data_IF_964842822316
#
_entry.id   IF_964842822316
#
_cell.length_a   1.000
_cell.length_b   1.000
_cell.length_c   1.000
_cell.angle_alpha   90.00
_cell.angle_beta   90.00
_cell.angle_gamma   90.00
#
_symmetry.space_group_name_H-M   'P 1'
#
loop_
_entity.id
_entity.type
_entity.pdbx_description
1 polymer ?
#
# COMPACT_ATOMS: atom_id res chain seq x y z
N UNK A 1 -5.12 -13.35 -11.62
CA UNK A 1 -4.98 -11.92 -11.87
C UNK A 1 -3.71 -11.97 -10.48
N UNK A 2 -2.39 -11.38 -10.48
CA UNK A 2 -1.36 -11.33 -9.80
C UNK A 2 -1.56 -9.91 -9.19
N UNK A 3 -2.44 -8.89 -9.63
CA UNK A 3 -2.56 -8.21 -8.73
C UNK A 3 -3.62 -7.62 -7.44
N UNK A 4 -4.79 -8.93 -7.65
CA UNK A 4 -5.61 -9.44 -6.89
C UNK A 4 -4.76 -10.27 -6.01
N UNK A 5 -3.83 -11.42 -6.11
CA UNK A 5 -3.08 -11.80 -5.23
C UNK A 5 -2.22 -11.07 -3.89
N UNK A 6 -1.64 -9.90 -4.77
CA UNK A 6 -0.98 -8.43 -3.84
C UNK A 6 -1.50 -8.22 -3.31
N UNK A 7 -3.11 -7.75 -3.41
CA UNK A 7 -4.12 -7.17 -2.87
C UNK A 7 -4.23 -8.19 -1.92
N UNK A 8 -4.72 -9.17 -1.88
CA UNK A 8 -5.35 -10.11 -0.68
C UNK A 8 -3.97 -10.59 0.46
N UNK A 9 -3.03 -10.63 -0.29
CA UNK A 9 -1.67 -10.73 0.70
C UNK A 9 -1.23 -9.41 1.19
N UNK A 10 -1.47 -8.06 1.11
CA UNK A 10 -1.35 -7.03 1.65
C UNK A 10 -2.87 -7.30 3.14
N UNK A 11 -4.23 -7.56 2.65
CA UNK A 11 -4.98 -7.76 3.66
C UNK A 11 -4.79 -8.56 4.52
N UNK A 12 -4.35 -9.74 4.39
CA UNK A 12 -4.02 -10.54 5.27
C UNK A 12 -3.05 -10.14 5.85
N UNK A 13 -1.62 -9.71 5.36
CA UNK A 13 -0.75 -8.78 6.85
C UNK A 13 -1.11 -8.00 7.48
N UNK A 14 -1.81 -6.84 6.78
CA UNK A 14 -2.59 -6.32 7.56
C UNK A 14 -3.30 -6.62 8.34
N UNK A 15 -4.40 -7.05 8.26
CA UNK A 15 -5.78 -7.87 9.85
C UNK A 15 -4.40 -9.34 10.41
N UNK A 16 -3.39 -9.55 10.30
CA UNK A 16 -2.84 -10.44 11.08
C UNK A 16 -2.31 -9.47 11.78
N UNK A 17 -1.38 -8.53 11.57
CA UNK A 17 -0.81 -8.08 12.32
C UNK A 17 -1.49 -6.56 12.92
N UNK A 18 -2.30 -6.37 12.87
CA UNK A 18 -3.26 -5.18 13.62
C UNK A 18 -4.64 -6.00 14.71
N UNK A 19 -5.16 -7.16 13.32
CA UNK A 19 -6.18 -7.72 14.69
C UNK A 19 -6.01 -8.76 15.52
N UNK A 20 -5.48 -9.90 15.15
CA UNK A 20 -4.68 -10.80 15.02
C UNK A 20 -3.82 -10.57 16.52
N UNK A 21 -2.56 -10.17 15.77
CA UNK A 21 -1.49 -10.29 16.79
C UNK A 21 -1.79 -8.86 17.53
N UNK A 22 -2.62 -7.83 17.12
CA UNK A 22 -2.45 -6.69 17.64
C UNK A 22 -1.24 -5.85 18.23
N UNK A 23 -0.44 -5.67 17.23
CA UNK A 23 1.39 -5.50 17.43
C UNK A 23 0.79 -3.59 16.99
N UNK A 24 1.65 -3.10 17.85
CA UNK A 24 1.15 -1.31 16.67
C UNK A 24 2.68 -1.61 15.96
N UNK A 25 2.92 -2.53 14.70
CA UNK A 25 3.73 -2.09 13.90
C UNK A 25 4.05 -0.98 13.38
N UNK A 26 3.25 -0.31 13.24
CA UNK A 26 3.16 1.12 12.59
C UNK A 26 4.05 1.61 13.51
N UNK A 27 4.13 2.27 15.12
CA UNK A 27 4.66 2.89 15.86
C UNK A 27 5.76 2.33 16.48
N UNK A 28 6.15 0.66 16.66
CA UNK A 28 7.43 0.18 17.20
C UNK A 28 8.61 0.46 15.82
N UNK A 29 8.12 1.04 14.61
CA UNK A 29 9.36 0.47 14.13
C UNK A 29 10.11 -0.48 14.16
N UNK A 30 9.51 -2.03 13.56
CA UNK A 30 10.18 -2.75 13.81
C UNK A 30 10.28 -3.55 12.32
N UNK A 31 11.42 -3.01 11.59
CA UNK A 31 12.18 -3.72 10.07
C UNK A 31 11.15 -4.75 9.67
N UNK A 32 11.32 -5.58 10.49
CA UNK A 32 11.37 -6.91 10.08
C UNK A 32 9.58 -7.22 9.56
N UNK A 33 8.52 -6.65 10.24
CA UNK A 33 7.21 -6.43 10.26
C UNK A 33 6.82 -5.54 9.25
N UNK A 34 7.47 -4.34 9.09
CA UNK A 34 7.02 -3.28 8.47
C UNK A 34 7.49 -3.55 6.82
N UNK A 35 8.93 -4.07 7.16
CA UNK A 35 9.43 -4.56 5.41
C UNK A 35 7.97 -4.80 4.45
N UNK A 36 7.71 -6.42 4.77
CA UNK A 36 6.75 -6.86 4.09
C UNK A 36 5.07 -6.21 3.82
N UNK A 37 4.90 -5.46 4.91
CA UNK A 37 4.09 -4.13 4.54
C UNK A 37 4.14 -3.35 3.37
N UNK A 38 5.34 -2.95 3.87
CA UNK A 38 5.39 -1.51 2.42
C UNK A 38 5.70 -2.09 1.83
N UNK A 39 6.55 -3.11 1.13
CA UNK A 39 6.18 -3.64 -0.25
C UNK A 39 5.16 -4.18 -0.74
N UNK A 40 4.14 -4.51 -0.37
CA UNK A 40 2.53 -5.00 -0.24
C UNK A 40 2.07 -3.85 -0.72
N UNK A 41 2.55 -2.40 0.11
CA UNK A 41 1.82 -1.29 -0.08
C UNK A 41 2.46 -0.61 -0.97
N UNK A 42 3.39 -0.93 -1.91
CA UNK A 42 3.76 -0.21 -2.97
C UNK A 42 3.38 -1.13 -4.14
N UNK A 43 3.59 -2.36 -4.12
CA UNK A 43 3.14 -3.07 -5.21
C UNK A 43 2.07 -3.32 -5.67
N UNK A 44 0.93 -2.41 -4.62
CA UNK A 44 -0.86 -2.49 -4.70
C UNK A 44 -1.18 -1.42 -5.42
N UNK A 45 -0.18 0.07 -5.17
CA UNK A 45 -0.56 1.57 -5.33
C UNK A 45 0.08 1.43 -6.74
N UNK A 46 0.90 0.38 -7.16
CA UNK A 46 1.95 0.79 -8.46
C UNK A 46 0.67 -0.23 -9.41
N UNK A 47 0.31 -1.18 -9.10
CA UNK A 47 -0.97 -1.95 -9.67
C UNK A 47 -1.85 -1.22 -10.12
N UNK A 48 -2.51 -0.86 -9.21
CA UNK A 48 -3.35 0.33 -9.32
C UNK A 48 -3.02 1.46 -10.81
N UNK A 49 -2.16 2.04 -10.49
CA UNK A 49 -1.85 3.17 -11.35
C UNK A 49 -1.84 2.61 -12.76
N UNK A 50 -0.82 1.56 -12.69
CA UNK A 50 -0.40 0.96 -13.98
C UNK A 50 -1.84 0.59 -14.65
N UNK A 51 -2.47 -0.28 -13.87
CA UNK A 51 -3.83 -0.97 -14.67
C UNK A 51 -4.44 0.19 -15.42
N UNK A 52 -4.80 1.12 -14.49
CA UNK A 52 -5.70 2.28 -14.64
C UNK A 52 -4.94 3.27 -16.14
N UNK A 53 -3.98 3.11 -15.96
CA UNK A 53 -3.17 3.93 -17.29
C UNK A 53 -3.13 3.54 -18.37
N UNK A 54 -2.70 1.90 -18.48
CA UNK A 54 -3.06 1.01 -19.83
C UNK A 54 -4.44 1.03 -20.37
N UNK A 55 -5.08 1.87 -19.38
CA UNK A 55 -7.32 1.57 -20.02
C UNK A 55 -6.90 3.13 -20.12
N UNK A 56 -6.72 4.04 -19.63
CA UNK A 56 -6.59 6.07 -19.97
C UNK A 56 -5.75 6.61 -19.16
N UNK A 57 -5.18 7.14 -20.28
CA UNK A 57 -4.07 8.10 -20.21
C UNK A 57 -4.60 9.03 -18.53
N UNK A 58 -5.34 9.90 -19.23
CA UNK A 58 -6.12 10.56 -17.76
C UNK A 58 -6.16 10.25 -16.73
N UNK A 59 -7.15 9.54 -16.78
CA UNK A 59 -7.32 8.51 -15.65
C UNK A 59 -5.84 7.87 -14.90
N UNK A 60 -4.85 7.44 -15.34
CA UNK A 60 -3.91 7.19 -14.74
C UNK A 60 -3.30 8.04 -14.24
N UNK A 61 -2.99 9.15 -14.87
CA UNK A 61 -2.42 10.47 -14.74
C UNK A 61 -3.07 11.00 -13.38
N UNK A 62 -4.46 10.62 -13.23
CA UNK A 62 -5.23 11.33 -11.59
C UNK A 62 -4.74 10.25 -10.55
N UNK A 63 -5.05 8.72 -11.05
CA UNK A 63 -3.87 8.07 -10.01
C UNK A 63 -2.93 8.17 -9.35
N UNK A 64 -2.27 8.46 -10.50
CA UNK A 64 -0.52 8.62 -9.84
C UNK A 64 -0.79 10.14 -9.12
N UNK A 65 -1.26 10.84 -9.20
CA UNK A 65 -1.44 12.06 -8.75
C UNK A 65 -1.92 11.88 -7.06
N UNK A 66 -2.83 10.89 -7.35
CA UNK A 66 -3.59 10.83 -5.50
C UNK A 66 -2.69 10.28 -4.84
N UNK A 67 -1.96 8.79 -5.61
CA UNK A 67 -1.22 8.38 -4.66
C UNK A 67 0.23 8.87 -4.20
N UNK A 68 0.77 9.78 -5.20
CA UNK A 68 2.08 11.01 -4.37
C UNK A 68 1.08 11.82 -3.35
N UNK A 69 -0.04 11.94 -3.20
CA UNK A 69 -0.91 12.98 -2.32
C UNK A 69 -0.68 11.78 -1.11
N UNK A 70 -0.82 10.87 -1.05
CA UNK A 70 -1.29 9.71 -0.08
C UNK A 70 -0.52 9.43 0.48
N UNK A 71 1.00 9.54 -0.13
CA UNK A 71 2.29 9.52 0.15
C UNK A 71 3.18 10.45 1.44
N UNK A 72 2.40 11.72 0.40
CA UNK A 72 2.89 12.55 1.23
C UNK A 72 2.04 12.66 2.56
N UNK A 73 0.79 12.63 2.79
CA UNK A 73 -0.11 12.63 3.50
C UNK A 73 1.03 11.61 4.91
N UNK A 74 0.61 10.70 4.33
CA UNK A 74 0.96 9.27 5.20
C UNK A 74 1.81 9.48 5.65
N UNK A 75 3.33 10.38 5.20
CA UNK A 75 4.37 10.60 5.79
C UNK A 75 4.59 11.68 6.89
N UNK A 76 3.72 13.04 6.69
CA UNK A 76 3.50 14.22 7.59
C UNK A 76 2.47 13.49 8.73
N UNK A 77 1.73 12.50 8.51
CA UNK A 77 0.74 12.20 9.85
C UNK A 77 1.46 11.14 10.68
N UNK A 78 2.55 10.45 10.34
CA UNK A 78 3.63 9.30 10.87
C UNK A 78 5.20 9.44 10.99
N UNK A 79 5.36 10.87 10.86
CA UNK A 79 6.30 11.80 11.75
C UNK A 79 5.75 12.42 12.68
#
# INVERSE_FOLDING_TARGET
SIFLGIFLAFLAIEGLYDFVLKIPFRENWNWKLLAPYLILYYAGNYGFVVMVWKTSLMRGVIMLSLVIIQIIINIITHT
#
